data_IF_837356203847
#
_entry.id   IF_837356203847
#
_cell.length_a   1.000
_cell.length_b   1.000
_cell.length_c   1.000
_cell.angle_alpha   90.00
_cell.angle_beta   90.00
_cell.angle_gamma   90.00
#
_symmetry.space_group_name_H-M   'P 1'
#
loop_
_entity.id
_entity.type
_entity.pdbx_description
1 polymer ?
#
# COMPACT_ATOMS: atom_id res chain seq x y z
N UNK A 1 -5.99 -20.02 17.71
CA UNK A 1 -4.96 -19.51 18.43
C UNK A 1 -4.97 -18.07 18.13
N UNK A 2 -4.35 -17.15 18.85
CA UNK A 2 -4.43 -15.86 18.54
C UNK A 2 -3.12 -14.83 18.03
N UNK A 3 -3.25 -14.48 16.66
CA UNK A 3 -1.65 -14.18 16.26
C UNK A 3 -1.60 -12.72 16.65
N UNK A 4 -0.60 -12.09 16.97
CA UNK A 4 -0.07 -10.76 17.24
C UNK A 4 -0.09 -10.09 15.87
N UNK A 5 -0.72 -8.46 16.29
CA UNK A 5 -0.92 -7.84 15.49
C UNK A 5 0.44 -6.92 14.53
N UNK A 6 0.20 -7.23 13.42
CA UNK A 6 1.14 -6.95 12.68
C UNK A 6 0.63 -5.12 11.45
N UNK A 7 1.81 -4.43 11.71
CA UNK A 7 2.16 -3.13 10.42
C UNK A 7 2.60 -3.27 9.56
N UNK A 8 1.88 -3.00 8.18
CA UNK A 8 1.98 -3.25 6.84
C UNK A 8 2.19 -1.93 6.08
N UNK A 9 3.09 -1.81 5.51
CA UNK A 9 3.73 -0.80 4.63
C UNK A 9 3.44 -1.33 3.38
N UNK A 10 2.71 -0.27 2.70
CA UNK A 10 2.22 -0.41 1.07
C UNK A 10 2.34 0.75 0.53
N UNK A 11 2.99 0.76 -0.34
CA UNK A 11 3.96 1.60 -1.83
C UNK A 11 3.23 1.77 -3.31
N UNK A 12 2.60 2.69 -3.47
CA UNK A 12 2.27 2.40 -4.95
C UNK A 12 3.54 3.55 -5.65
N UNK A 13 3.76 2.91 -6.62
CA UNK A 13 4.81 4.00 -7.55
C UNK A 13 4.17 4.27 -8.56
N UNK A 14 3.63 5.76 -9.44
CA UNK A 14 3.03 6.04 -10.92
C UNK A 14 2.61 7.55 -10.43
N UNK A 15 3.68 7.99 -11.71
CA UNK A 15 3.39 9.83 -12.02
C UNK A 15 1.62 9.96 -12.72
N UNK A 16 1.00 8.90 -13.31
CA UNK A 16 0.17 9.28 -13.40
C UNK A 16 -1.15 9.23 -12.41
N UNK A 17 -1.05 7.82 -11.53
CA UNK A 17 -1.79 7.88 -10.18
C UNK A 17 -1.49 9.32 -9.27
N UNK A 18 -0.35 9.41 -9.19
CA UNK A 18 0.06 10.51 -8.10
C UNK A 18 -0.68 11.86 -8.27
N UNK A 19 -0.43 11.96 -10.00
CA UNK A 19 -0.99 13.24 -10.36
C UNK A 19 -2.33 13.51 -10.50
N UNK A 20 -3.04 12.76 -10.49
CA UNK A 20 -4.76 12.35 -10.54
C UNK A 20 -5.19 11.62 -11.53
N UNK A 21 -4.36 11.31 -12.68
CA UNK A 21 -4.74 11.53 -13.94
C UNK A 21 -5.23 9.72 -13.80
N UNK A 22 -5.21 8.71 -13.48
CA UNK A 22 -6.57 7.79 -12.98
C UNK A 22 -5.73 7.38 -11.39
N UNK A 23 -7.03 6.54 -10.75
CA UNK A 23 -7.36 6.33 -9.53
C UNK A 23 -6.52 5.43 -10.02
N UNK A 24 -5.68 5.04 -8.56
CA UNK A 24 -4.48 4.13 -8.03
C UNK A 24 -5.48 2.66 -7.39
N UNK A 25 -5.76 1.54 -8.49
CA UNK A 25 -6.43 0.34 -7.98
C UNK A 25 -5.47 -0.57 -7.39
N UNK A 26 -3.93 -0.51 -7.30
CA UNK A 26 -3.43 -1.26 -7.07
C UNK A 26 -3.31 -1.12 -5.16
N UNK A 27 -3.55 -0.18 -4.55
CA UNK A 27 -3.71 -0.27 -3.03
C UNK A 27 -4.89 -0.79 -2.89
N UNK A 28 -5.91 -0.35 -3.11
CA UNK A 28 -7.35 -0.84 -2.65
C UNK A 28 -7.53 -2.86 -2.99
N UNK A 29 -6.33 -2.79 -4.31
CA UNK A 29 -6.95 -4.33 -4.11
C UNK A 29 -5.78 -5.48 -3.26
N UNK A 30 -4.87 -4.82 -2.66
CA UNK A 30 -3.68 -5.15 -1.84
C UNK A 30 -3.86 -5.50 -1.05
N UNK A 31 -5.11 -4.08 -0.27
CA UNK A 31 -5.60 -3.90 1.04
C UNK A 31 -6.78 -5.29 1.12
N UNK A 32 -7.60 -5.41 -0.32
CA UNK A 32 -8.50 -6.62 0.00
C UNK A 32 -8.13 -7.97 -0.30
N UNK A 33 -7.02 -8.29 -0.48
CA UNK A 33 -6.16 -9.50 -1.06
C UNK A 33 -5.60 -9.87 0.31
N UNK A 34 -4.69 -8.76 1.13
CA UNK A 34 -4.59 -9.10 2.78
C UNK A 34 -5.46 -9.21 3.35
N UNK A 35 -6.88 -9.01 3.45
CA UNK A 35 -7.83 -8.92 4.10
C UNK A 35 -7.99 -10.30 4.34
N UNK A 36 -8.04 -11.12 2.94
CA UNK A 36 -9.17 -12.50 3.13
C UNK A 36 -7.33 -13.36 3.18
N UNK A 37 -6.31 -12.36 3.17
CA UNK A 37 -5.22 -13.84 3.59
C UNK A 37 -4.55 -14.05 4.79
N UNK A 38 -4.63 -13.02 5.41
CA UNK A 38 -3.67 -13.05 6.70
C UNK A 38 -4.72 -13.36 7.82
N UNK A 39 -4.01 -13.98 8.93
CA UNK A 39 -4.68 -14.67 9.88
C UNK A 39 -4.44 -13.16 10.95
N UNK A 40 -3.33 -12.81 11.18
CA UNK A 40 -3.36 -11.87 11.97
C UNK A 40 -4.35 -10.06 12.03
N UNK A 41 -4.18 -9.51 12.94
CA UNK A 41 -4.78 -8.71 12.67
C UNK A 41 -3.93 -7.53 12.46
N UNK A 42 -4.00 -6.83 11.13
CA UNK A 42 -3.45 -5.77 10.41
C UNK A 42 -3.66 -4.38 10.17
N UNK A 43 -2.73 -3.18 10.65
CA UNK A 43 -2.99 -2.17 10.63
C UNK A 43 -2.10 -1.57 8.78
N UNK A 44 -2.72 -1.43 7.94
CA UNK A 44 -1.87 -0.30 6.91
C UNK A 44 -1.56 0.59 6.54
N UNK A 45 -0.85 1.35 6.11
CA UNK A 45 0.16 2.19 6.22
C UNK A 45 0.36 2.53 4.24
N UNK A 46 -0.36 3.24 3.67
CA UNK A 46 -0.65 3.25 2.05
C UNK A 46 0.25 4.48 1.99
N UNK A 47 1.49 4.61 1.00
CA UNK A 47 1.32 5.58 0.16
C UNK A 47 1.39 5.82 -1.20
N UNK A 48 1.10 6.59 -2.07
CA UNK A 48 0.90 6.79 -3.71
C UNK A 48 1.71 7.90 -3.81
N UNK A 49 3.40 7.39 -3.89
CA UNK A 49 4.13 8.63 -4.77
C UNK A 49 4.37 8.34 -6.41
N UNK A 50 4.76 9.43 -7.13
CA UNK A 50 5.86 9.12 -8.49
C UNK A 50 7.00 8.23 -8.48
N UNK A 51 7.44 8.10 -10.03
CA UNK A 51 8.27 7.42 -9.91
C UNK A 51 9.64 7.93 -9.85
N UNK A 52 9.87 8.71 -8.23
CA UNK A 52 11.14 9.77 -8.23
C UNK A 52 12.26 8.61 -7.40
N UNK A 53 13.21 8.77 -7.69
CA UNK A 53 14.09 7.76 -6.97
C UNK A 53 14.09 8.62 -5.20
N UNK A 54 14.19 9.49 -5.05
CA UNK A 54 14.51 10.69 -3.49
C UNK A 54 13.02 10.39 -2.63
N UNK A 55 12.00 10.07 -3.54
CA UNK A 55 10.45 9.81 -3.16
C UNK A 55 10.29 8.49 -2.40
N UNK A 56 10.54 7.33 -3.42
CA UNK A 56 10.97 6.20 -3.15
C UNK A 56 11.62 6.04 -2.05
N UNK A 57 12.85 6.20 -2.46
CA UNK A 57 13.99 5.67 -0.77
C UNK A 57 13.47 6.48 0.70
N UNK A 58 12.53 7.32 0.88
CA UNK A 58 12.09 8.20 1.40
C UNK A 58 10.68 7.83 2.07
N UNK A 59 9.94 6.51 1.70
CA UNK A 59 8.74 6.47 2.01
C UNK A 59 8.51 5.61 2.58
#
# INVERSE_FOLDING_TARGET
MTHDSVRIGLVSISDRASQGVYEDKGLPALEAWFGEVLANPATFVTRLIPDEQALIEAA
#
